data_IF_404606659853
#
_entry.id   IF_404606659853
#
_cell.length_a   1.000
_cell.length_b   1.000
_cell.length_c   1.000
_cell.angle_alpha   90.00
_cell.angle_beta   90.00
_cell.angle_gamma   90.00
#
_symmetry.space_group_name_H-M   'P 1'
#
loop_
_entity.id
_entity.type
_entity.pdbx_description
1 polymer ?
#
# COMPACT_ATOMS: atom_id res chain seq x y z
N UNK A 1 16.74 5.63 -10.14
CA UNK A 1 15.49 5.00 -10.44
C UNK A 1 14.34 5.09 -9.49
N UNK A 2 13.18 6.01 -9.99
CA UNK A 2 11.97 6.42 -9.43
C UNK A 2 11.01 5.39 -9.26
N UNK A 3 10.61 4.68 -8.14
CA UNK A 3 9.38 3.64 -8.52
C UNK A 3 8.43 4.41 -7.63
N UNK A 4 7.45 4.82 -8.66
CA UNK A 4 5.91 5.32 -8.18
C UNK A 4 5.01 4.19 -7.61
N UNK A 5 4.64 4.65 -5.92
CA UNK A 5 4.30 3.47 -5.37
C UNK A 5 2.92 3.72 -4.76
N UNK A 6 1.48 3.34 -4.68
CA UNK A 6 0.05 3.48 -4.31
C UNK A 6 -0.03 2.73 -3.20
N UNK A 7 -0.57 2.95 -1.65
CA UNK A 7 -0.84 2.40 -0.82
C UNK A 7 -2.51 2.53 -0.28
N UNK A 8 -3.82 1.29 -0.09
CA UNK A 8 -4.10 1.73 0.33
C UNK A 8 -4.40 0.89 2.06
N UNK A 9 -4.14 1.38 3.09
CA UNK A 9 -4.20 0.75 4.93
C UNK A 9 -5.48 0.20 5.07
N UNK A 10 -6.03 -0.21 5.28
CA UNK A 10 -7.27 -0.55 6.33
C UNK A 10 -7.05 -0.57 7.89
N UNK A 11 -6.89 0.36 8.81
CA UNK A 11 -6.66 0.85 10.67
C UNK A 11 -7.44 -0.42 11.05
N UNK A 12 -6.63 -1.02 12.00
CA UNK A 12 -7.82 -1.73 13.09
C UNK A 12 -8.52 -0.95 13.75
N UNK A 13 -9.64 -1.35 14.25
CA UNK A 13 -10.80 -0.91 14.90
C UNK A 13 -10.60 0.55 15.63
N UNK A 14 -9.40 -0.01 16.43
CA UNK A 14 -9.10 1.00 17.56
C UNK A 14 -7.24 1.89 17.21
N UNK A 15 -7.10 1.72 15.97
CA UNK A 15 -5.72 2.45 16.25
C UNK A 15 -6.03 3.42 15.87
N UNK A 16 -5.20 4.81 16.23
CA UNK A 16 -4.64 5.58 15.40
C UNK A 16 -4.37 5.83 14.20
N UNK A 17 -4.68 6.67 13.36
CA UNK A 17 -4.39 7.44 11.89
C UNK A 17 -3.01 8.28 12.21
N UNK A 18 -3.23 9.10 13.04
CA UNK A 18 -1.92 10.08 12.87
C UNK A 18 -0.21 9.45 12.82
N UNK A 19 -0.03 8.16 13.29
CA UNK A 19 0.82 7.81 13.40
C UNK A 19 1.66 6.67 12.19
N UNK A 20 -0.10 6.34 11.27
CA UNK A 20 0.26 6.02 10.28
C UNK A 20 0.69 7.12 9.31
N UNK A 21 -0.20 7.97 9.07
CA UNK A 21 0.14 9.26 8.24
C UNK A 21 1.43 9.78 8.62
N UNK A 22 1.94 9.68 9.84
CA UNK A 22 3.35 10.40 10.06
C UNK A 22 4.36 9.59 9.43
N UNK A 23 4.18 8.28 9.49
CA UNK A 23 5.30 7.49 8.85
C UNK A 23 5.06 7.13 7.52
N UNK A 24 3.72 6.92 6.96
CA UNK A 24 4.06 6.71 5.51
C UNK A 24 4.09 8.28 4.68
N UNK A 25 4.01 9.65 5.42
CA UNK A 25 3.72 10.79 4.74
C UNK A 25 5.42 11.66 4.91
N UNK A 26 6.25 11.21 6.20
CA UNK A 26 7.07 10.87 6.87
C UNK A 26 7.96 12.09 5.43
N UNK A 27 8.72 12.65 6.02
CA UNK A 27 9.91 13.78 4.73
C UNK A 27 10.63 12.83 3.55
N UNK A 28 11.43 11.81 4.36
CA UNK A 28 11.75 10.65 3.30
C UNK A 28 10.80 10.78 2.21
N UNK A 29 9.82 10.63 2.04
CA UNK A 29 8.76 9.88 0.79
C UNK A 29 7.87 11.01 0.08
N UNK A 30 8.74 10.94 -0.82
CA UNK A 30 8.03 12.51 -2.01
C UNK A 30 6.22 11.63 -2.39
N UNK A 31 5.37 12.26 -1.54
CA UNK A 31 4.08 11.75 -1.78
C UNK A 31 3.30 12.86 -2.32
N UNK A 32 2.74 12.18 -3.60
CA UNK A 32 1.75 13.10 -4.55
C UNK A 32 0.08 13.77 -3.74
N UNK A 33 0.00 12.64 -2.62
CA UNK A 33 -1.15 13.19 -2.00
C UNK A 33 -1.56 11.80 -1.05
N UNK A 34 -2.03 11.92 0.25
CA UNK A 34 -2.58 11.60 1.07
C UNK A 34 -4.44 11.65 0.93
N UNK A 35 -5.26 10.38 1.26
CA UNK A 35 -6.63 10.89 1.42
C UNK A 35 -7.08 9.87 2.80
N UNK A 36 -8.09 10.10 3.05
CA UNK A 36 -9.11 9.06 4.36
C UNK A 36 -10.35 9.45 4.29
N UNK A 37 -10.85 7.97 3.70
CA UNK A 37 -12.27 7.57 3.93
C UNK A 37 -12.76 6.29 5.11
N UNK A 38 -13.46 6.61 6.23
CA UNK A 38 -13.29 6.15 7.31
C UNK A 38 -12.53 5.53 8.25
N UNK A 39 -12.07 4.22 8.11
CA UNK A 39 -10.77 3.63 8.61
C UNK A 39 -9.77 3.33 7.36
N UNK A 40 -10.15 3.67 6.28
CA UNK A 40 -9.55 3.57 5.13
C UNK A 40 -8.16 4.82 4.83
N UNK A 41 -6.92 4.63 4.87
CA UNK A 41 -5.87 5.79 4.23
C UNK A 41 -5.17 5.06 2.98
N UNK A 42 -5.34 6.40 2.28
CA UNK A 42 -4.73 5.93 0.80
C UNK A 42 -3.34 7.38 0.81
N UNK A 43 -2.50 6.81 -0.05
CA UNK A 43 -1.31 7.09 -0.29
C UNK A 43 -0.98 6.87 -1.73
N UNK A 44 -0.63 7.77 -2.33
CA UNK A 44 -0.97 7.91 -4.05
C UNK A 44 0.71 8.99 -4.30
N UNK A 45 1.39 8.13 -5.21
CA UNK A 45 2.92 8.41 -5.98
C UNK A 45 3.81 8.57 -4.81
N UNK A 46 4.01 7.32 -4.24
CA UNK A 46 5.30 7.84 -3.22
C UNK A 46 6.35 7.65 -4.10
N UNK A 47 7.50 8.10 -3.87
CA UNK A 47 9.00 7.90 -4.50
C UNK A 47 9.90 7.21 -3.71
N UNK A 48 10.18 6.04 -4.09
CA UNK A 48 11.41 5.32 -3.46
C UNK A 48 11.40 3.77 -3.63
N UNK A 49 12.35 2.92 -2.97
CA UNK A 49 12.91 1.75 -3.21
C UNK A 49 11.49 0.72 -2.71
N UNK A 50 10.67 -0.27 -3.18
CA UNK A 50 10.02 -0.83 -2.59
C UNK A 50 10.16 -1.48 -1.26
N UNK A 51 11.03 -2.03 -0.93
CA UNK A 51 11.94 -2.39 0.59
C UNK A 51 11.78 -1.51 1.69
N UNK A 52 11.47 0.20 0.91
CA UNK A 52 11.69 0.62 1.62
C UNK A 52 10.18 1.11 2.45
N UNK A 53 9.40 0.99 1.53
CA UNK A 53 7.53 1.30 1.50
C UNK A 53 7.11 -0.55 2.59
N UNK A 54 7.81 -1.36 1.97
CA UNK A 54 7.75 -2.82 3.10
C UNK A 54 8.01 -2.36 4.16
N UNK A 55 9.22 -1.47 4.32
CA UNK A 55 9.19 -1.32 6.18
C UNK A 55 8.73 -0.53 6.59
N UNK A 56 7.91 0.28 6.00
CA UNK A 56 7.42 1.46 6.75
C UNK A 56 5.96 0.87 6.95
N UNK A 57 5.28 -0.09 6.09
CA UNK A 57 4.03 -0.79 6.62
C UNK A 57 4.22 -1.70 7.62
N UNK A 58 5.50 -2.18 7.80
CA UNK A 58 6.15 -2.99 8.71
C UNK A 58 6.14 -2.16 10.02
N UNK A 59 6.45 -1.17 10.26
CA UNK A 59 6.98 -0.13 11.35
C UNK A 59 5.30 0.19 12.23
N UNK A 60 4.16 0.52 10.90
CA UNK A 60 3.28 0.40 11.36
C UNK A 60 2.17 -0.98 11.23
N UNK A 61 2.47 -1.77 11.80
CA UNK A 61 1.95 -3.03 11.89
C UNK A 61 0.28 -3.55 12.26
N UNK A 62 1.19 -2.86 13.67
CA UNK A 62 0.33 -2.77 14.72
C UNK A 62 -1.00 -2.48 15.06
N UNK A 63 -0.91 -1.03 14.27
CA UNK A 63 -2.74 -0.13 13.71
C UNK A 63 -3.05 -0.80 12.49
N UNK A 64 -2.78 -1.56 11.45
CA UNK A 64 -2.89 -1.91 10.47
C UNK A 64 -3.66 -3.25 10.19
N UNK A 65 -5.21 -3.61 9.81
CA UNK A 65 -5.61 -4.54 9.72
C UNK A 65 -5.47 -5.28 8.77
N UNK A 66 -5.30 -4.28 7.61
CA UNK A 66 -4.86 -5.41 5.85
C UNK A 66 -4.30 -3.76 5.15
N UNK A 67 -3.49 -4.29 3.98
CA UNK A 67 -2.81 -3.39 3.63
C UNK A 67 -2.63 -3.75 2.01
N UNK A 68 -2.81 -2.84 1.10
CA UNK A 68 -2.50 -2.72 -0.28
C UNK A 68 -1.27 -2.07 -0.70
N UNK A 69 0.07 -2.50 -1.53
CA UNK A 69 1.17 -2.00 -1.62
C UNK A 69 1.04 -2.38 -3.58
N UNK A 70 1.07 -1.13 -4.15
CA UNK A 70 1.30 -1.16 -5.48
C UNK A 70 2.33 -0.14 -5.93
N UNK A 71 3.13 -1.17 -6.81
CA UNK A 71 4.49 -1.04 -6.75
C UNK A 71 4.34 -0.48 -8.73
N UNK A 72 5.01 0.97 -9.15
CA UNK A 72 5.22 0.42 -10.65
C UNK A 72 6.78 0.97 -10.87
N UNK A 73 7.38 -0.14 -11.23
CA UNK A 73 8.75 -0.17 -11.78
C UNK A 73 8.88 0.56 -12.85
N UNK A 74 9.57 1.44 -13.00
CA UNK A 74 9.82 2.62 -14.31
C UNK A 74 11.51 1.94 -14.47
N UNK A 75 11.64 -0.10 -14.72
CA UNK A 75 12.42 -0.33 -15.69
C UNK A 75 12.03 -1.81 -16.39
N UNK A 76 11.64 -1.02 -17.77
CA UNK A 76 11.21 -2.10 -18.45
C UNK A 76 9.79 -1.87 -19.31
N UNK A 77 9.03 -2.98 -19.69
CA UNK A 77 7.47 -2.63 -20.48
C UNK A 77 6.46 -1.90 -19.51
N UNK A 78 6.46 -1.78 -18.24
CA UNK A 78 5.88 -0.92 -17.19
C UNK A 78 5.17 -2.34 -16.31
N UNK A 79 6.51 -3.11 -16.15
CA UNK A 79 6.04 -4.16 -14.78
C UNK A 79 5.61 -3.68 -13.40
N UNK A 80 4.29 -3.66 -13.49
CA UNK A 80 3.52 -3.31 -12.03
C UNK A 80 3.44 -4.79 -10.76
N UNK A 81 3.83 -4.75 -9.79
CA UNK A 81 3.26 -5.27 -8.58
C UNK A 81 2.75 -4.93 -7.73
N UNK A 82 1.35 -5.53 -7.48
CA UNK A 82 0.10 -5.25 -6.36
C UNK A 82 0.41 -6.38 -5.27
N UNK A 83 1.21 -5.74 -3.74
CA UNK A 83 0.95 -7.12 -2.68
C UNK A 83 -0.13 -6.94 -1.82
N UNK A 84 -0.53 -7.78 -1.51
CA UNK A 84 -1.45 -7.79 -0.16
C UNK A 84 -0.86 -8.46 1.00
N UNK A 85 -1.31 -7.27 2.28
CA UNK A 85 -1.51 -7.77 3.64
C UNK A 85 -1.88 -7.79 4.31
N UNK A 86 -1.91 -8.47 5.40
CA UNK A 86 -2.76 -8.62 6.27
C UNK A 86 -2.49 -9.24 8.04
N UNK A 87 -3.20 -9.12 8.91
CA UNK A 87 -2.68 -8.77 10.29
C UNK A 87 -3.35 -10.18 10.31
N UNK A 88 -2.59 -11.66 10.40
CA UNK A 88 -2.86 -12.93 10.53
C UNK A 88 -2.57 -13.11 11.78
N UNK A 89 -2.49 -14.74 12.16
CA UNK A 89 -2.36 -15.31 13.43
C UNK A 89 -0.53 -14.99 13.73
N UNK A 90 0.34 -15.23 12.84
CA UNK A 90 1.43 -14.51 12.60
C UNK A 90 1.92 -13.32 12.72
N UNK A 91 1.28 -12.73 12.44
CA UNK A 91 1.25 -11.04 12.72
C UNK A 91 0.92 -10.49 10.89
N UNK A 92 1.63 -8.90 11.10
CA UNK A 92 1.30 -8.61 9.79
C UNK A 92 2.41 -9.00 8.77
N UNK A 93 1.92 -9.38 7.62
CA UNK A 93 2.45 -9.71 6.32
C UNK A 93 1.94 -9.71 5.17
N UNK A 94 2.96 -10.38 4.14
CA UNK A 94 2.24 -9.90 2.73
C UNK A 94 1.93 -11.65 2.33
N UNK A 95 0.75 -11.53 1.89
CA UNK A 95 -0.06 -12.93 2.12
C UNK A 95 -0.07 -12.92 0.49
N UNK A 96 0.17 -12.13 -0.30
CA UNK A 96 -0.27 -12.47 -2.11
C UNK A 96 0.25 -11.28 -3.21
N UNK A 97 1.10 -11.33 -3.74
CA UNK A 97 1.67 -11.04 -4.73
C UNK A 97 1.30 -11.41 -5.83
N UNK A 98 0.57 -9.98 -7.15
CA UNK A 98 0.43 -9.98 -8.31
C UNK A 98 1.07 -9.24 -8.94
N UNK A 99 2.03 -10.05 -9.90
CA UNK A 99 2.76 -9.24 -10.75
C UNK A 99 2.41 -9.05 -12.48
N UNK A 100 2.45 -7.91 -12.86
CA UNK A 100 1.32 -8.07 -14.55
C UNK A 100 2.76 -7.60 -15.19
N UNK A 101 2.60 -7.93 -16.30
CA UNK A 101 3.98 -7.56 -17.43
C UNK A 101 3.70 -6.36 -18.37
N UNK A 102 2.57 -5.92 -18.03
CA UNK A 102 2.34 -4.83 -19.09
C UNK A 102 1.63 -3.87 -17.93
N UNK A 103 1.73 -2.31 -18.21
CA UNK A 103 0.99 -1.33 -17.72
C UNK A 103 -0.14 -1.50 -17.09
N UNK A 104 -0.72 -1.74 -16.13
CA UNK A 104 -2.03 -1.59 -15.64
C UNK A 104 -2.49 -0.08 -15.15
N UNK A 105 -3.30 0.15 -15.07
CA UNK A 105 -3.81 1.34 -13.91
C UNK A 105 -3.58 0.57 -12.75
N UNK A 106 -2.99 1.80 -11.61
CA UNK A 106 -2.84 1.29 -10.08
C UNK A 106 -4.60 0.54 -9.69
N UNK A 107 -5.23 1.49 -9.95
CA UNK A 107 -6.98 0.90 -9.61
C UNK A 107 -7.07 -0.44 -10.06
N UNK A 108 -6.43 -1.05 -10.85
CA UNK A 108 -7.08 -2.46 -11.10
C UNK A 108 -6.44 -3.58 -10.56
N UNK A 109 -5.42 -3.01 -9.31
CA UNK A 109 -4.96 -3.94 -8.41
C UNK A 109 -5.66 -4.21 -6.89
N UNK A 110 -6.20 -2.47 -6.69
CA UNK A 110 -7.34 -2.35 -5.95
C UNK A 110 -8.12 -2.62 -5.94
N UNK A 111 -9.06 -2.74 -7.14
CA UNK A 111 -10.18 -3.39 -7.62
C UNK A 111 -10.52 -5.29 -7.42
N UNK A 112 -8.79 -5.55 -7.33
CA UNK A 112 -8.74 -7.19 -7.49
C UNK A 112 -8.57 -7.48 -6.06
N UNK A 113 -7.61 -6.44 -5.33
CA UNK A 113 -7.60 -7.28 -3.93
C UNK A 113 -8.64 -6.86 -3.19
N UNK A 114 -9.76 -5.81 -3.34
CA UNK A 114 -11.02 -5.65 -2.55
C UNK A 114 -12.11 -6.56 -3.37
N UNK A 115 -12.20 -7.03 -4.80
CA UNK A 115 -12.73 -8.28 -4.78
C UNK A 115 -12.10 -9.76 -3.95
N UNK A 116 -11.22 -9.86 -4.23
CA UNK A 116 -10.64 -11.34 -3.44
C UNK A 116 -10.75 -11.47 -1.75
N UNK A 117 -10.29 -10.02 -0.98
CA UNK A 117 -10.09 -10.35 0.45
C UNK A 117 -11.12 -9.21 0.96
N UNK A 118 -11.88 -8.20 0.43
CA UNK A 118 -12.82 -7.01 0.71
C UNK A 118 -12.27 -6.07 1.12
N UNK A 119 -10.86 -5.71 0.99
CA UNK A 119 -10.24 -4.38 1.57
C UNK A 119 -10.82 -3.22 0.54
N UNK A 120 -11.31 -2.24 1.24
CA UNK A 120 -12.09 -1.30 0.96
C UNK A 120 -11.05 0.13 0.71
N UNK A 121 -10.31 0.05 -0.63
CA UNK A 121 -9.45 0.54 -1.02
C UNK A 121 -10.35 1.60 -2.04
N UNK A 122 -10.63 3.15 -1.42
CA UNK A 122 -11.00 3.84 -2.59
C UNK A 122 -9.96 4.69 -3.85
N UNK A 123 -9.32 4.21 -4.66
CA UNK A 123 -8.34 4.68 -5.09
C UNK A 123 -8.49 5.75 -6.37
#
# INVERSE_FOLDING_TARGET
MSHRSYVAAELAETADPDPVVDALAGDDTRLSGADRYDDVLTFSGMEGPASALDRLLTTVSDALERAVLVINHDGGRGEMIGRYYENGADGFGAVEELRTDFRWEPGAYFDYFAAKYGIHAAV
#
